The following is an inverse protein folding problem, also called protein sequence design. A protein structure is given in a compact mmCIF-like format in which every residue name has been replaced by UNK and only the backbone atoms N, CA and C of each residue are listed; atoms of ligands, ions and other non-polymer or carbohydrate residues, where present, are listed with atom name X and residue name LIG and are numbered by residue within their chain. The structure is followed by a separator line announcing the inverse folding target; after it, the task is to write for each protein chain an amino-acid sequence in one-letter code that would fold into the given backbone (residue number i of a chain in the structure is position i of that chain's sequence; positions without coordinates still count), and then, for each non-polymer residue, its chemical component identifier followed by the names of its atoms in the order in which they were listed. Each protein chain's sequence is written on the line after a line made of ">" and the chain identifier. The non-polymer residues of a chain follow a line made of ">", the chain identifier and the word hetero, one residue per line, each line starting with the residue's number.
data_IF_800474651243
#
_entry.id   IF_800474651243
#
_cell.length_a   1.000
_cell.length_b   1.000
_cell.length_c   1.000
_cell.angle_alpha   90.00
_cell.angle_beta   90.00
_cell.angle_gamma   90.00
#
_symmetry.space_group_name_H-M   'P 1'
#
loop_
_entity.id
_entity.type
_entity.pdbx_description
1 polymer ?
#
# COMPACT_ATOMS: atom_id res chain seq x y z
N UNK A 1 6.64 48.44 -7.87
CA UNK A 1 6.06 47.53 -6.82
C UNK A 1 6.44 46.30 -6.86
N UNK A 2 7.78 45.78 -6.39
CA UNK A 2 8.54 44.82 -6.17
C UNK A 2 7.43 43.75 -5.88
N UNK A 3 6.72 42.87 -6.24
CA UNK A 3 6.29 42.13 -5.08
C UNK A 3 7.10 40.56 -4.50
N UNK A 4 7.36 40.99 -3.13
CA UNK A 4 8.08 40.28 -2.37
C UNK A 4 8.03 38.36 -2.46
N UNK A 5 9.48 38.16 -3.17
CA UNK A 5 9.34 36.44 -3.47
C UNK A 5 9.18 35.85 -2.72
N UNK A 6 8.06 34.86 -2.90
CA UNK A 6 7.33 34.04 -2.17
C UNK A 6 8.56 32.73 -1.81
N UNK A 7 9.11 32.61 -0.19
CA UNK A 7 9.84 31.42 0.17
C UNK A 7 9.04 30.27 -0.02
N UNK A 8 9.36 29.21 -0.48
CA UNK A 8 8.49 27.38 -0.91
C UNK A 8 9.27 26.88 0.36
N UNK A 9 8.14 26.20 1.05
CA UNK A 9 8.84 25.68 2.19
C UNK A 9 8.70 24.27 1.84
N UNK A 10 9.19 22.95 2.43
CA UNK A 10 9.82 21.96 2.03
C UNK A 10 8.60 20.94 1.44
N UNK A 11 7.31 21.02 1.31
CA UNK A 11 6.10 20.20 1.07
C UNK A 11 5.53 21.27 -0.19
N UNK A 12 5.82 22.37 -0.01
CA UNK A 12 5.79 22.81 -1.10
C UNK A 12 6.57 22.52 -2.68
N UNK A 13 8.31 22.64 -2.11
CA UNK A 13 9.03 22.11 -3.44
C UNK A 13 8.95 20.69 -3.72
N UNK A 14 8.54 19.49 -2.57
CA UNK A 14 7.79 18.34 -3.03
C UNK A 14 6.98 18.51 -4.22
N UNK A 15 5.73 19.48 -3.60
CA UNK A 15 4.42 19.46 -4.53
C UNK A 15 4.96 19.58 -6.03
N UNK A 16 5.80 20.83 -6.05
CA UNK A 16 5.93 21.42 -7.22
C UNK A 16 6.97 19.87 -7.55
N UNK A 17 8.53 19.17 -7.36
CA UNK A 17 8.31 18.31 -7.98
C UNK A 17 7.38 17.58 -8.53
N UNK A 18 6.66 16.82 -7.82
CA UNK A 18 5.42 15.45 -8.56
C UNK A 18 4.58 16.10 -9.29
N UNK A 19 4.24 17.42 -9.53
CA UNK A 19 3.32 17.95 -10.51
C UNK A 19 4.31 18.07 -11.73
N UNK A 20 5.48 18.42 -11.71
CA UNK A 20 6.55 18.52 -12.53
C UNK A 20 6.26 16.98 -13.43
N UNK A 21 7.11 16.01 -12.62
CA UNK A 21 7.07 14.62 -13.03
C UNK A 21 5.41 13.76 -13.91
N UNK A 22 4.51 14.67 -13.55
CA UNK A 22 3.09 14.20 -13.63
C UNK A 22 2.57 14.94 -14.82
N UNK A 23 2.79 15.94 -15.07
CA UNK A 23 2.00 17.02 -15.73
C UNK A 23 2.91 17.33 -16.73
N UNK A 24 4.47 17.25 -16.62
CA UNK A 24 5.71 17.67 -17.79
C UNK A 24 5.54 19.13 -17.99
N UNK A 25 4.94 20.06 -17.03
CA UNK A 25 4.74 21.19 -17.29
C UNK A 25 6.10 22.65 -17.38
N UNK A 26 5.97 23.41 -18.43
CA UNK A 26 6.78 24.29 -18.25
C UNK A 26 7.25 25.09 -17.28
N UNK A 27 8.77 25.65 -17.03
CA UNK A 27 8.83 26.78 -15.95
C UNK A 27 7.52 27.87 -15.97
N UNK A 28 7.40 28.15 -16.45
CA UNK A 28 6.48 29.57 -16.81
C UNK A 28 5.16 28.97 -16.08
N UNK A 29 4.46 27.94 -16.77
CA UNK A 29 3.53 27.56 -16.09
C UNK A 29 3.29 27.02 -14.36
N UNK A 30 4.71 26.40 -14.05
CA UNK A 30 5.11 26.19 -12.40
C UNK A 30 5.01 27.67 -12.07
N UNK A 31 5.94 28.54 -12.06
CA UNK A 31 5.97 29.29 -11.64
C UNK A 31 4.66 30.41 -11.74
N UNK A 32 3.45 30.47 -12.47
CA UNK A 32 2.08 30.97 -12.43
C UNK A 32 1.36 30.09 -11.63
N UNK A 33 1.43 28.96 -11.65
CA UNK A 33 0.57 27.84 -10.60
C UNK A 33 1.09 27.89 -9.55
N UNK A 34 2.37 28.26 -8.78
CA UNK A 34 2.77 28.07 -7.70
C UNK A 34 2.88 29.40 -6.87
N UNK A 35 2.57 30.50 -7.98
CA UNK A 35 3.03 31.79 -7.64
C UNK A 35 4.27 31.97 -7.16
N UNK A 36 5.18 31.86 -7.82
CA UNK A 36 6.57 31.89 -7.54
C UNK A 36 7.47 32.26 -8.69
N UNK A 37 8.65 33.07 -8.61
CA UNK A 37 9.48 33.60 -10.09
C UNK A 37 9.91 32.18 -10.92
N UNK A 38 10.03 32.49 -11.98
CA UNK A 38 10.74 31.42 -12.69
C UNK A 38 11.78 30.97 -12.32
N UNK A 39 12.85 31.64 -11.97
CA UNK A 39 14.04 31.41 -11.58
C UNK A 39 14.42 30.45 -9.78
N UNK A 40 13.77 30.75 -9.57
CA UNK A 40 13.05 29.49 -8.39
C UNK A 40 12.75 28.41 -8.50
N UNK A 41 11.88 28.13 -9.40
CA UNK A 41 11.40 27.15 -10.28
C UNK A 41 12.75 26.51 -10.74
N UNK A 42 13.39 27.21 -11.69
CA UNK A 42 14.83 26.60 -12.34
C UNK A 42 15.68 25.96 -10.68
N UNK A 43 16.01 26.60 -10.21
CA UNK A 43 16.51 26.48 -8.71
C UNK A 43 16.24 25.13 -8.39
N UNK A 44 15.18 25.06 -8.14
CA UNK A 44 14.63 23.60 -7.81
C UNK A 44 14.79 22.53 -8.65
N UNK A 45 14.12 22.79 -10.04
CA UNK A 45 14.24 21.69 -10.68
C UNK A 45 15.93 21.18 -11.18
N UNK A 46 16.69 21.90 -10.68
CA UNK A 46 18.30 21.55 -10.98
C UNK A 46 18.39 20.82 -9.67
N UNK A 47 18.13 20.71 -8.79
CA UNK A 47 18.52 20.35 -7.31
C UNK A 47 17.57 19.46 -6.92
N UNK A 48 16.68 19.11 -7.80
CA UNK A 48 15.64 18.09 -7.80
C UNK A 48 15.85 16.62 -6.78
N UNK A 49 17.01 16.00 -7.27
CA UNK A 49 17.65 14.71 -6.12
C UNK A 49 17.61 15.65 -4.71
N UNK A 50 18.70 16.25 -4.75
CA UNK A 50 18.54 16.92 -3.17
C UNK A 50 17.92 16.99 -2.12
N UNK A 51 16.56 17.57 -2.73
CA UNK A 51 15.41 17.78 -2.50
C UNK A 51 14.41 16.64 -1.89
N UNK A 52 14.76 15.38 -3.10
CA UNK A 52 13.91 14.26 -2.58
C UNK A 52 14.59 13.78 -2.16
N UNK A 53 15.83 13.71 -1.36
CA UNK A 53 16.78 12.94 -0.68
C UNK A 53 16.33 13.36 1.05
N UNK A 54 16.02 15.12 1.05
CA UNK A 54 15.74 15.43 2.08
C UNK A 54 14.43 14.99 2.79
N UNK A 55 13.74 15.03 1.88
CA UNK A 55 12.21 14.90 2.05
C UNK A 55 11.97 13.13 2.60
N UNK A 56 12.95 12.55 2.00
CA UNK A 56 12.65 10.95 2.58
C UNK A 56 13.50 11.13 3.77
N UNK A 57 14.65 11.68 4.35
CA UNK A 57 15.25 11.24 4.64
C UNK A 57 14.19 12.05 6.28
N UNK A 58 13.95 13.31 6.48
CA UNK A 58 12.99 13.82 7.11
C UNK A 58 11.45 13.18 7.35
N UNK A 59 10.72 12.41 6.39
CA UNK A 59 10.03 11.24 6.99
C UNK A 59 10.53 9.85 7.42
N UNK A 60 11.72 9.77 6.74
CA UNK A 60 12.46 8.44 7.64
C UNK A 60 12.24 8.65 9.09
N UNK A 61 13.15 9.19 9.15
CA UNK A 61 13.31 10.16 10.70
C UNK A 61 12.08 10.46 11.51
N UNK A 62 11.09 10.69 11.16
CA UNK A 62 9.49 11.13 12.02
C UNK A 62 9.24 9.55 11.91
N UNK A 63 8.96 8.83 11.00
CA UNK A 63 8.71 7.42 11.42
C UNK A 63 9.08 6.33 12.28
N UNK A 64 10.76 6.60 12.07
CA UNK A 64 11.76 5.93 13.36
C UNK A 64 11.31 6.38 14.78
N UNK A 65 11.31 7.85 15.20
CA UNK A 65 10.72 8.09 16.21
C UNK A 65 8.87 7.61 16.37
N UNK A 66 8.46 7.58 15.79
CA UNK A 66 7.00 6.86 15.56
C UNK A 66 7.06 5.37 16.20
N UNK A 67 8.04 4.61 15.23
CA UNK A 67 8.14 3.25 15.93
C UNK A 67 8.52 2.98 17.10
N UNK A 68 9.98 3.59 17.62
CA UNK A 68 10.59 3.47 18.79
C UNK A 68 9.53 3.96 19.76
N UNK A 69 8.86 4.90 19.54
CA UNK A 69 7.80 5.45 20.72
C UNK A 69 6.50 4.04 20.74
N UNK A 70 6.50 3.69 19.43
CA UNK A 70 5.76 2.00 19.54
C UNK A 70 6.09 0.81 20.21
N UNK A 71 7.00 0.56 20.67
CA UNK A 71 7.79 -0.64 21.15
C UNK A 71 8.09 -1.51 19.79
N UNK A 72 7.61 -1.27 18.61
CA UNK A 72 7.73 -2.51 17.40
C UNK A 72 9.13 -2.15 16.85
N UNK A 73 9.32 -3.71 16.60
CA UNK A 73 10.83 -4.22 16.38
C UNK A 73 10.58 -3.99 14.84
N UNK A 74 10.29 -3.32 14.09
CA UNK A 74 10.18 -3.11 12.50
C UNK A 74 11.17 -2.24 12.28
N UNK A 75 11.63 -2.47 11.53
CA UNK A 75 13.19 -1.52 11.11
C UNK A 75 12.45 -0.63 9.26
N UNK A 76 12.46 0.64 9.71
CA UNK A 76 11.84 1.15 8.63
C UNK A 76 13.25 1.36 7.12
N UNK A 77 13.31 0.18 6.35
CA UNK A 77 14.11 -0.23 5.13
C UNK A 77 13.74 0.37 4.18
N UNK A 78 13.97 1.11 3.18
CA UNK A 78 13.96 1.39 1.85
C UNK A 78 12.99 0.36 1.00
N UNK A 79 12.10 0.53 0.69
CA UNK A 79 10.83 -0.40 -0.25
C UNK A 79 12.03 -1.00 -1.01
N UNK A 80 11.91 -2.93 -0.76
CA UNK A 80 12.03 -3.34 -1.95
C UNK A 80 11.41 -3.27 -3.54
N UNK A 81 12.21 -2.76 -4.06
CA UNK A 81 11.67 -2.37 -5.42
C UNK A 81 11.66 -3.91 -5.97
N UNK A 82 10.19 -4.70 -6.06
CA UNK A 82 10.07 -5.68 -6.78
C UNK A 82 10.02 -5.14 -8.47
N UNK A 83 11.33 -6.22 -9.14
CA UNK A 83 11.17 -6.19 -10.46
C UNK A 83 9.76 -5.99 -11.32
N UNK A 84 9.81 -5.37 -12.41
CA UNK A 84 8.06 -4.90 -12.91
C UNK A 84 8.27 -6.43 -13.85
N UNK A 85 9.64 -6.97 -14.09
CA UNK A 85 9.92 -8.48 -14.79
C UNK A 85 9.01 -9.52 -14.22
N UNK A 86 8.28 -9.36 -13.31
CA UNK A 86 7.42 -10.68 -12.60
C UNK A 86 6.65 -10.62 -13.82
N UNK A 87 6.59 -11.60 -14.82
CA UNK A 87 5.68 -12.05 -16.03
C UNK A 87 5.27 -13.24 -15.52
N UNK A 88 4.11 -13.16 -15.01
CA UNK A 88 3.61 -14.72 -14.93
C UNK A 88 3.30 -15.15 -16.32
N UNK A 89 4.25 -16.09 -16.70
CA UNK A 89 4.19 -16.62 -17.92
C UNK A 89 3.18 -17.81 -17.96
N UNK A 90 1.92 -17.55 -19.02
CA UNK A 90 0.71 -18.12 -18.82
C UNK A 90 1.31 -20.02 -19.56
N UNK A 91 1.31 -20.85 -18.47
CA UNK A 91 1.28 -21.62 -18.75
C UNK A 91 -0.18 -22.31 -19.04
N UNK A 92 0.54 -23.01 -20.45
CA UNK A 92 -1.07 -23.37 -20.89
C UNK A 92 -1.02 -25.20 -20.30
N UNK A 93 -2.03 -24.61 -19.24
CA UNK A 93 -2.51 -25.82 -18.20
C UNK A 93 -3.17 -26.30 -18.90
N UNK A 94 -2.84 -28.03 -19.02
CA UNK A 94 -3.60 -28.52 -20.13
C UNK A 94 -5.31 -28.70 -19.09
N UNK A 95 -6.20 -28.05 -19.39
CA UNK A 95 -7.53 -27.92 -18.64
C UNK A 95 -8.11 -29.47 -18.78
N UNK A 96 -8.03 -30.51 -19.00
CA UNK A 96 -8.46 -31.96 -18.74
C UNK A 96 -8.32 -32.67 -17.43
N UNK A 97 -7.51 -31.80 -16.57
CA UNK A 97 -6.85 -32.42 -15.65
C UNK A 97 -8.10 -31.56 -14.69
N UNK A 98 -8.92 -31.26 -15.07
CA UNK A 98 -9.54 -30.07 -13.85
C UNK A 98 -11.20 -31.25 -13.75
N UNK A 99 -11.15 -31.84 -13.01
CA UNK A 99 -12.41 -32.36 -12.18
C UNK A 99 -13.20 -31.58 -12.51
N UNK A 100 -14.44 -31.65 -13.16
CA UNK A 100 -15.52 -30.89 -13.03
C UNK A 100 -16.26 -31.40 -11.33
N UNK A 101 -16.50 -30.23 -11.21
CA UNK A 101 -17.58 -30.04 -9.51
C UNK A 101 -18.77 -30.56 -9.65
N UNK A 102 -19.06 -30.86 -10.86
CA UNK A 102 -20.82 -31.78 -10.84
C UNK A 102 -20.29 -33.48 -11.17
N UNK A 103 -19.11 -33.95 -11.02
CA UNK A 103 -18.53 -35.29 -11.68
C UNK A 103 -19.17 -35.97 -10.49
N UNK A 104 -20.04 -35.80 -10.00
CA UNK A 104 -21.13 -36.69 -8.89
C UNK A 104 -21.21 -38.14 -9.31
N UNK A 105 -21.04 -38.15 -10.53
CA UNK A 105 -21.54 -40.08 -10.74
C UNK A 105 -20.31 -40.96 -10.36
N UNK A 106 -19.33 -40.51 -10.44
CA UNK A 106 -18.06 -41.56 -10.12
C UNK A 106 -17.55 -42.17 -8.97
N UNK A 107 -18.39 -41.38 -7.89
CA UNK A 107 -18.29 -41.57 -6.44
C UNK A 107 -19.58 -42.23 -5.98
N UNK A 108 -20.26 -42.90 -6.45
CA UNK A 108 -21.17 -44.13 -6.01
C UNK A 108 -20.30 -45.17 -5.01
N UNK A 109 -20.17 -44.20 -3.95
CA UNK A 109 -20.27 -44.73 -2.23
C UNK A 109 -21.81 -45.74 -2.44
N UNK A 110 -21.38 -47.58 -2.27
CA UNK A 110 -22.68 -48.26 -1.71
C UNK A 110 -23.34 -47.16 -0.50
N UNK A 111 -24.25 -47.21 -1.29
CA UNK A 111 -25.70 -46.93 -0.03
C UNK A 111 -25.60 -47.64 1.36
N UNK A 112 -24.96 -47.72 1.96
CA UNK A 112 -24.96 -48.59 3.37
C UNK A 112 -24.77 -47.62 4.70
N UNK A 113 -25.66 -47.11 5.45
CA UNK A 113 -25.88 -47.04 6.58
C UNK A 113 -26.46 -45.33 6.32
N UNK A 114 -27.40 -45.20 7.11
CA UNK A 114 -28.79 -44.38 7.56
C UNK A 114 -28.54 -43.78 8.97
N UNK A 115 -27.17 -43.68 9.87
CA UNK A 115 -27.19 -43.32 10.60
C UNK A 115 -26.94 -41.41 10.67
N UNK A 116 -28.05 -41.18 10.62
CA UNK A 116 -28.03 -39.58 10.67
C UNK A 116 -27.70 -39.50 11.92
N UNK A 117 -26.11 -39.13 12.12
CA UNK A 117 -25.55 -38.50 13.14
C UNK A 117 -26.38 -37.35 13.63
N UNK A 118 -26.98 -37.02 14.85
CA UNK A 118 -27.58 -35.68 15.38
C UNK A 118 -26.52 -34.77 15.13
N UNK A 119 -26.98 -33.85 14.19
CA UNK A 119 -26.19 -32.81 14.25
C UNK A 119 -26.79 -31.82 15.04
N UNK A 120 -26.30 -31.98 16.28
CA UNK A 120 -26.71 -31.33 17.10
C UNK A 120 -26.51 -29.74 17.19
N UNK A 121 -27.81 -29.25 16.88
CA UNK A 121 -27.93 -27.53 17.07
C UNK A 121 -27.30 -26.95 17.89
N UNK A 122 -26.03 -26.63 17.68
CA UNK A 122 -24.81 -25.42 18.38
C UNK A 122 -25.54 -24.25 19.11
N UNK A 123 -26.37 -24.86 20.29
CA UNK A 123 -27.53 -23.76 20.87
C UNK A 123 -26.34 -23.01 22.12
N UNK A 124 -25.17 -22.46 21.45
CA UNK A 124 -24.47 -21.28 22.32
C UNK A 124 -26.04 -19.65 22.52
N UNK A 125 -27.36 -20.63 23.50
CA UNK A 125 -27.58 -19.56 24.25
C UNK A 125 -27.44 -18.29 24.72
N UNK A 126 -26.11 -18.54 25.48
CA UNK A 126 -25.76 -17.41 26.08
C UNK A 126 -23.96 -16.96 26.23
N UNK A 127 -23.55 -16.11 25.83
CA UNK A 127 -22.29 -15.74 25.89
C UNK A 127 -21.69 -15.67 27.40
N UNK A 128 -22.26 -15.74 28.38
CA UNK A 128 -21.67 -15.41 29.44
C UNK A 128 -20.63 -15.84 30.04
N UNK A 129 -20.56 -17.82 29.51
CA UNK A 129 -19.50 -18.23 29.35
C UNK A 129 -18.15 -18.20 29.40
N UNK A 130 -18.53 -17.26 28.35
CA UNK A 130 -17.31 -16.79 27.54
C UNK A 130 -16.40 -15.45 28.24
N UNK A 131 -17.09 -15.01 28.90
CA UNK A 131 -16.68 -13.76 29.73
C UNK A 131 -15.40 -14.37 30.89
N UNK A 132 -15.82 -15.19 31.61
CA UNK A 132 -14.96 -15.78 32.53
C UNK A 132 -13.19 -15.59 31.71
N UNK A 133 -13.27 -15.92 30.61
CA UNK A 133 -11.43 -15.89 29.86
C UNK A 133 -11.60 -14.43 29.92
N UNK A 134 -11.85 -13.31 29.93
CA UNK A 134 -11.37 -12.02 29.21
C UNK A 134 -10.63 -11.70 30.49
N UNK A 135 -11.01 -12.15 31.94
CA UNK A 135 -10.65 -11.43 33.28
C UNK A 135 -9.21 -12.05 33.93
N UNK A 136 -8.51 -12.09 33.64
CA UNK A 136 -7.23 -12.46 33.16
C UNK A 136 -5.92 -11.42 32.64
#
# INVERSE_FOLDING_TARGET
>A
MTSKRKRLNLKEKSDVLEVTEKEKLSVRSLAERFRVGETRISELLKDKEGIRKITTEKSKKELVDLVANSGSNVSVEEYVKIDDDLSIEEEKLHVSNFIHWDTTEALALSEDNDEESPMEDCKIKDYSEALKYIEN
#
